data_IF_537452133722
#
_entry.id   IF_537452133722
#
_cell.length_a   1.000
_cell.length_b   1.000
_cell.length_c   1.000
_cell.angle_alpha   90.00
_cell.angle_beta   90.00
_cell.angle_gamma   90.00
#
_symmetry.space_group_name_H-M   'P 1'
#
loop_
_entity.id
_entity.type
_entity.pdbx_description
1 polymer ?
#
# COMPACT_ATOMS: atom_id res chain seq x y z
N UNK A 1 -44.31 12.65 7.88
CA UNK A 1 -42.43 13.27 7.88
C UNK A 1 -42.40 12.28 6.79
N UNK A 2 -41.38 11.90 5.66
CA UNK A 2 -41.07 11.61 4.89
C UNK A 2 -39.12 11.45 5.35
N UNK A 3 -38.66 10.52 5.98
CA UNK A 3 -37.41 10.29 5.93
C UNK A 3 -36.53 9.11 4.97
N UNK A 4 -35.15 9.40 4.36
CA UNK A 4 -34.63 8.76 3.61
C UNK A 4 -32.83 8.65 4.02
N UNK A 5 -32.33 7.36 3.93
CA UNK A 5 -30.78 7.26 4.31
C UNK A 5 -30.26 6.29 3.10
N UNK A 6 -29.01 7.43 3.07
CA UNK A 6 -27.96 6.26 1.56
C UNK A 6 -26.94 5.85 2.29
N UNK A 7 -26.39 4.40 2.64
CA UNK A 7 -25.15 4.11 2.75
C UNK A 7 -24.36 4.24 1.26
N UNK A 8 -23.06 4.88 1.65
CA UNK A 8 -21.93 5.25 0.75
C UNK A 8 -20.84 3.61 0.92
N UNK A 9 -19.88 3.18 0.04
CA UNK A 9 -18.87 2.75 0.96
C UNK A 9 -17.71 3.06 -0.12
N UNK A 10 -16.03 2.61 0.61
CA UNK A 10 -15.09 2.84 -0.78
C UNK A 10 -14.98 1.74 -1.58
N UNK A 11 -14.95 2.28 -2.72
CA UNK A 11 -14.87 1.08 -3.85
C UNK A 11 -13.93 1.19 -4.74
N UNK A 12 -13.09 0.05 -4.78
CA UNK A 12 -11.42 0.66 -5.64
C UNK A 12 -10.89 -0.95 -6.53
N UNK A 13 -10.30 -0.69 -7.66
CA UNK A 13 -9.72 -1.73 -8.31
C UNK A 13 -7.95 -1.61 -8.26
N UNK A 14 -7.65 -2.93 -8.89
CA UNK A 14 -6.38 -2.93 -8.71
C UNK A 14 -5.75 -3.76 -10.11
N UNK A 15 -5.21 -2.86 -11.16
CA UNK A 15 -5.01 -3.58 -12.23
C UNK A 15 -3.00 -3.36 -12.32
N UNK A 16 -2.95 -4.61 -12.75
CA UNK A 16 -3.27 -5.93 -13.54
C UNK A 16 -4.01 -6.70 -12.13
N UNK A 17 -5.40 -7.51 -12.44
CA UNK A 17 -5.91 -8.01 -10.94
C UNK A 17 -4.99 -9.36 -11.26
N UNK A 18 -3.64 -10.06 -11.56
CA UNK A 18 -2.94 -10.73 -11.49
C UNK A 18 -1.87 -10.43 -10.53
N UNK A 19 -1.91 -9.28 -10.36
CA UNK A 19 -0.49 -8.90 -9.20
C UNK A 19 0.67 -8.47 -10.29
N UNK A 20 1.60 -8.32 -9.37
CA UNK A 20 3.45 -8.17 -9.85
C UNK A 20 3.77 -9.30 -9.73
N UNK A 21 4.01 -10.21 -11.61
CA UNK A 21 5.13 -11.01 -11.50
C UNK A 21 6.50 -10.47 -12.65
N UNK A 22 7.81 -10.88 -11.76
CA UNK A 22 8.89 -10.19 -12.72
C UNK A 22 9.47 -11.16 -13.12
N UNK A 23 8.85 -12.97 -13.89
CA UNK A 23 9.04 -13.82 -14.24
C UNK A 23 10.77 -14.12 -13.63
N UNK A 24 11.19 -15.28 -14.88
CA UNK A 24 12.56 -15.33 -14.67
C UNK A 24 13.52 -14.45 -14.23
N UNK A 25 14.32 -14.28 -13.77
CA UNK A 25 15.04 -13.33 -13.58
C UNK A 25 16.63 -13.55 -13.54
N UNK A 26 17.63 -12.85 -14.38
CA UNK A 26 19.37 -13.51 -13.84
C UNK A 26 19.95 -13.13 -12.95
N UNK A 27 20.30 -13.12 -12.18
CA UNK A 27 21.36 -12.94 -11.03
C UNK A 27 22.12 -11.24 -11.29
N UNK A 28 21.69 -10.47 -10.52
CA UNK A 28 22.12 -8.95 -10.52
C UNK A 28 21.85 -8.04 -11.46
N UNK A 29 20.35 -8.77 -11.79
CA UNK A 29 19.21 -7.41 -12.72
C UNK A 29 18.41 -6.84 -11.89
N UNK A 30 17.68 -5.55 -12.14
CA UNK A 30 16.73 -5.21 -11.63
C UNK A 30 15.17 -4.95 -12.79
N UNK A 31 14.61 -4.78 -12.51
CA UNK A 31 13.20 -4.91 -12.89
C UNK A 31 12.30 -3.98 -12.32
N UNK A 32 11.74 -2.95 -12.95
CA UNK A 32 10.39 -1.92 -12.00
C UNK A 32 8.94 -3.00 -13.12
N UNK A 33 8.06 -2.78 -12.40
CA UNK A 33 6.66 -3.35 -12.67
C UNK A 33 5.90 -2.10 -11.71
N UNK A 34 4.77 -2.27 -12.13
CA UNK A 34 3.45 -1.49 -11.28
C UNK A 34 2.27 -2.02 -11.58
N UNK A 35 1.44 -1.35 -10.12
CA UNK A 35 0.27 -1.69 -10.61
C UNK A 35 -0.48 -0.36 -10.62
N UNK A 36 -2.14 -0.48 -11.05
CA UNK A 36 -2.60 1.34 -10.71
C UNK A 36 -3.53 0.75 -9.69
N UNK A 37 -3.91 1.13 -8.90
CA UNK A 37 -5.22 1.54 -7.53
C UNK A 37 -5.22 2.75 -7.85
N UNK A 38 -6.98 2.27 -8.32
CA UNK A 38 -8.13 3.23 -8.65
C UNK A 38 -9.31 3.37 -7.61
N UNK A 39 -10.02 4.72 -7.42
CA UNK A 39 -10.48 4.80 -6.53
C UNK A 39 -12.12 4.76 -7.98
N UNK A 40 -12.79 3.63 -7.59
CA UNK A 40 -14.10 3.37 -8.05
C UNK A 40 -15.71 3.96 -7.52
N UNK A 41 -15.44 4.65 -6.33
CA UNK A 41 -15.93 5.12 -5.47
C UNK A 41 -16.66 6.51 -5.63
N UNK A 42 -17.26 7.01 -5.12
CA UNK A 42 -17.64 9.00 -4.96
C UNK A 42 -17.19 9.23 -3.95
N UNK A 43 -16.07 9.04 -2.95
CA UNK A 43 -15.97 9.43 -1.93
C UNK A 43 -14.49 9.14 -2.24
N UNK A 44 -13.91 9.87 -1.77
CA UNK A 44 -11.89 10.08 -1.75
C UNK A 44 -11.52 9.21 -0.59
N UNK A 45 -10.36 8.22 -0.69
CA UNK A 45 -9.96 7.62 0.41
C UNK A 45 -8.25 7.72 0.97
N UNK A 46 -7.61 7.21 1.07
CA UNK A 46 -6.01 7.09 1.36
C UNK A 46 -6.21 5.44 1.63
N UNK A 47 -4.88 5.45 1.45
CA UNK A 47 -4.18 4.17 1.28
C UNK A 47 -3.21 3.75 2.01
N UNK A 48 -2.67 3.10 2.68
CA UNK A 48 -1.57 2.24 3.19
C UNK A 48 -0.96 0.71 2.18
N UNK A 49 0.41 0.57 2.65
CA UNK A 49 0.53 -0.85 2.03
C UNK A 49 1.34 -1.27 2.79
N UNK A 50 0.93 -2.05 3.29
CA UNK A 50 2.15 -2.96 4.28
C UNK A 50 2.84 -4.52 4.04
N UNK A 51 3.41 -5.02 4.90
CA UNK A 51 3.42 -6.97 4.38
C UNK A 51 2.54 -7.45 5.69
N UNK A 52 2.01 -8.48 4.69
CA UNK A 52 0.48 -9.56 5.04
C UNK A 52 0.92 -10.12 6.66
N UNK A 53 2.27 -10.84 6.81
CA UNK A 53 2.69 -11.20 8.07
C UNK A 53 1.86 -10.70 9.33
N UNK A 54 1.86 -9.23 9.31
CA UNK A 54 2.18 -7.94 10.30
C UNK A 54 0.35 -8.02 10.90
N UNK A 55 -0.98 -8.48 9.70
CA UNK A 55 -2.47 -8.28 9.81
C UNK A 55 -2.95 -9.55 10.97
N UNK A 56 -1.93 -10.18 11.31
CA UNK A 56 -2.25 -11.15 12.34
C UNK A 56 -2.19 -10.76 13.91
N UNK A 57 -1.73 -9.69 14.15
CA UNK A 57 -1.46 -9.03 15.54
C UNK A 57 -2.63 -7.47 15.33
N UNK A 58 -3.30 -7.29 14.25
CA UNK A 58 -3.76 -6.30 13.53
C UNK A 58 -5.39 -6.29 14.05
N UNK A 59 -5.96 -7.83 14.25
CA UNK A 59 -7.46 -8.11 14.60
C UNK A 59 -7.57 -7.99 16.01
N UNK A 60 -6.31 -8.00 17.01
CA UNK A 60 -6.42 -8.39 18.53
C UNK A 60 -6.51 -6.87 19.00
N UNK A 61 -5.74 -5.62 18.10
CA UNK A 61 -5.48 -4.67 18.87
C UNK A 61 -6.59 -3.73 18.71
N UNK A 62 -7.79 -3.74 18.71
CA UNK A 62 -9.07 -3.04 18.51
C UNK A 62 -9.00 -1.66 19.27
N UNK A 63 -8.88 -1.55 20.65
CA UNK A 63 -8.88 0.07 21.50
C UNK A 63 -7.50 0.56 21.51
N UNK A 64 -6.15 0.54 20.79
CA UNK A 64 -4.93 1.35 21.05
C UNK A 64 -4.47 1.85 19.87
N UNK A 65 -5.03 3.02 18.95
CA UNK A 65 -4.39 3.60 17.83
C UNK A 65 -3.42 2.86 17.09
N UNK A 66 -4.02 2.89 15.87
CA UNK A 66 -3.38 2.97 14.20
C UNK A 66 -2.09 2.04 14.13
N UNK A 67 -2.55 0.96 13.78
CA UNK A 67 -1.03 -0.01 13.26
C UNK A 67 -0.55 0.09 12.26
N UNK A 68 -0.56 1.08 11.39
CA UNK A 68 0.22 1.30 10.18
C UNK A 68 1.16 2.43 10.67
N UNK A 69 0.31 3.53 11.39
CA UNK A 69 0.72 4.60 11.79
C UNK A 69 1.42 4.56 12.65
N UNK A 70 1.96 3.40 13.65
CA UNK A 70 3.00 2.67 14.85
C UNK A 70 4.25 2.45 13.93
N UNK A 71 4.49 2.02 12.74
CA UNK A 71 6.00 1.68 12.22
C UNK A 71 5.79 3.34 11.39
N UNK A 72 4.67 4.38 11.00
CA UNK A 72 5.32 5.47 10.93
C UNK A 72 5.45 6.78 12.44
N UNK A 73 5.07 6.05 13.20
CA UNK A 73 5.39 6.84 14.53
C UNK A 73 6.78 6.37 15.13
N UNK A 74 7.60 5.26 14.90
CA UNK A 74 8.90 5.17 14.73
C UNK A 74 9.55 6.04 13.69
N UNK A 75 9.50 6.42 12.42
CA UNK A 75 9.42 6.97 11.68
C UNK A 75 9.97 8.90 11.96
N UNK A 76 8.94 9.06 12.86
CA UNK A 76 8.35 10.62 13.26
C UNK A 76 8.32 10.76 15.15
N UNK A 77 9.12 9.89 15.29
CA UNK A 77 9.01 10.04 16.92
C UNK A 77 10.15 11.54 17.26
N UNK A 78 10.85 12.13 16.45
CA UNK A 78 11.59 13.41 16.54
C UNK A 78 11.32 14.09 15.93
N UNK A 79 10.89 15.46 15.94
CA UNK A 79 10.97 16.52 14.84
C UNK A 79 10.30 16.61 13.75
N UNK A 80 9.21 17.34 13.45
CA UNK A 80 8.76 18.19 11.81
C UNK A 80 9.42 18.33 11.19
N UNK A 81 9.76 17.49 9.89
CA UNK A 81 10.68 17.73 9.35
C UNK A 81 9.99 18.23 7.67
N UNK A 82 9.67 19.40 7.81
CA UNK A 82 9.64 20.10 6.43
C UNK A 82 9.88 19.33 5.19
N UNK A 83 8.76 18.84 4.65
CA UNK A 83 8.96 17.67 3.24
C UNK A 83 9.06 16.61 3.45
N UNK A 84 7.95 16.12 3.37
CA UNK A 84 7.66 14.70 3.54
C UNK A 84 8.40 14.50 2.16
N UNK A 85 8.90 13.76 1.73
CA UNK A 85 9.74 12.88 0.53
C UNK A 85 8.48 12.34 -0.22
N UNK A 86 8.44 12.54 -1.86
CA UNK A 86 7.65 11.58 -2.65
C UNK A 86 7.77 10.04 -2.75
N UNK A 87 8.64 9.58 -1.81
CA UNK A 87 9.35 8.56 -1.75
C UNK A 87 9.59 7.69 -0.62
N UNK A 88 8.21 7.59 -0.03
CA UNK A 88 7.99 6.46 1.03
C UNK A 88 8.01 4.77 0.52
N UNK A 89 9.05 4.36 0.76
CA UNK A 89 9.03 3.21 0.38
C UNK A 89 8.99 2.16 0.96
N UNK A 90 8.78 1.09 0.80
CA UNK A 90 8.56 -0.58 1.76
C UNK A 90 9.79 -1.26 0.72
N UNK A 91 10.87 -1.99 1.52
CA UNK A 91 11.55 -3.68 1.05
C UNK A 91 10.87 -4.78 1.93
N UNK A 92 10.46 -5.17 0.78
CA UNK A 92 10.47 -6.71 1.44
C UNK A 92 11.05 -7.74 0.79
N UNK A 93 12.46 -8.81 0.62
CA UNK A 93 13.02 -9.62 0.35
C UNK A 93 14.06 -8.37 -1.10
N UNK A 94 13.69 -8.69 -2.02
CA UNK A 94 14.22 -8.32 -3.20
C UNK A 94 13.39 -7.19 -3.95
N UNK A 95 11.80 -7.21 -3.13
CA UNK A 95 11.07 -5.96 -3.97
C UNK A 95 10.99 -4.79 -3.06
N UNK A 96 11.20 -3.72 -3.59
CA UNK A 96 11.01 -2.08 -3.08
C UNK A 96 9.54 -1.96 -3.89
N UNK A 97 8.37 -1.06 -2.94
CA UNK A 97 6.93 -0.73 -3.44
C UNK A 97 6.90 0.76 -2.72
N UNK A 98 6.96 1.50 -3.93
CA UNK A 98 6.67 2.55 -3.87
C UNK A 98 5.02 3.29 -4.60
N UNK A 99 4.73 4.60 -4.74
CA UNK A 99 4.64 5.02 -2.71
C UNK A 99 3.95 4.09 -1.76
N UNK A 100 4.31 3.51 -0.53
CA UNK A 100 3.13 3.13 0.14
C UNK A 100 2.01 3.86 1.29
N UNK A 101 2.22 4.88 1.02
CA UNK A 101 0.70 5.68 1.38
C UNK A 101 0.39 6.58 0.30
N UNK A 102 -0.95 7.30 0.13
CA UNK A 102 -1.53 8.32 0.02
C UNK A 102 -2.84 8.21 -0.33
N UNK A 103 -3.66 9.79 -0.69
CA UNK A 103 -4.66 10.07 -0.83
C UNK A 103 -5.40 9.65 -2.34
N UNK A 104 -6.78 8.95 -2.57
CA UNK A 104 -7.16 8.72 -4.08
C UNK A 104 -8.06 9.39 -3.87
N UNK A 105 -8.77 11.05 -4.61
CA UNK A 105 -9.95 11.54 -5.11
C UNK A 105 -11.11 10.20 -5.68
N UNK A 106 -12.43 10.66 -5.48
CA UNK A 106 -13.11 10.02 -6.25
C UNK A 106 -12.96 9.86 -7.85
N UNK A 107 -13.14 8.72 -8.56
CA UNK A 107 -12.82 8.68 -9.60
C UNK A 107 -10.83 8.74 -9.91
N UNK A 108 -10.32 9.19 -8.83
CA UNK A 108 -8.87 8.99 -8.96
C UNK A 108 -8.29 7.64 -9.43
N UNK A 109 -6.81 7.76 -9.58
CA UNK A 109 -5.93 6.66 -9.63
C UNK A 109 -4.57 6.90 -9.16
N UNK A 110 -3.99 5.99 -8.92
CA UNK A 110 -2.79 6.12 -7.83
C UNK A 110 -1.73 5.11 -8.82
N UNK A 111 -0.60 5.34 -9.42
CA UNK A 111 0.40 4.17 -9.54
C UNK A 111 1.39 3.72 -8.80
N UNK A 112 1.70 2.46 -8.34
CA UNK A 112 2.40 1.82 -7.36
C UNK A 112 3.27 0.89 -8.21
N UNK A 113 4.94 1.36 -7.79
CA UNK A 113 5.45 0.68 -8.44
C UNK A 113 6.62 -0.38 -7.17
N UNK A 114 6.86 -1.20 -8.30
CA UNK A 114 7.82 -2.54 -7.21
C UNK A 114 8.68 -2.72 -8.36
N UNK A 115 9.92 -2.10 -7.75
CA UNK A 115 11.49 -2.72 -7.89
C UNK A 115 11.70 -4.02 -7.56
N UNK A 116 12.03 -4.84 -8.11
CA UNK A 116 12.94 -6.05 -8.17
C UNK A 116 14.65 -6.10 -8.60
N UNK A 117 14.87 -6.65 -7.23
CA UNK A 117 16.62 -6.60 -7.60
C UNK A 117 17.31 -8.43 -7.17
N UNK A 118 17.28 -8.80 -8.03
CA UNK A 118 17.51 -10.54 -8.14
C UNK A 118 19.07 -10.55 -7.73
N UNK A 119 19.40 -10.02 -6.17
CA UNK A 119 20.63 -10.65 -6.07
C UNK A 119 20.97 -11.41 -5.78
N UNK A 120 20.31 -13.26 -5.64
CA UNK A 120 20.46 -14.26 -4.97
C UNK A 120 19.58 -15.00 -6.07
N UNK A 121 20.24 -15.95 -5.98
CA UNK A 121 19.26 -17.15 -7.21
C UNK A 121 17.95 -17.71 -5.84
N UNK A 122 17.04 -18.27 -6.53
CA UNK A 122 15.85 -18.68 -5.49
C UNK A 122 14.25 -18.31 -6.08
N UNK A 123 13.68 -18.65 -5.54
CA UNK A 123 12.22 -18.30 -5.82
C UNK A 123 12.32 -17.25 -4.86
N UNK A 124 11.39 -15.98 -5.04
CA UNK A 124 11.30 -14.96 -4.03
C UNK A 124 9.15 -14.99 -4.21
N UNK A 125 8.71 -14.82 -3.57
CA UNK A 125 7.80 -14.73 -3.29
C UNK A 125 7.45 -13.63 -1.75
N UNK A 126 6.46 -12.48 -1.57
CA UNK A 126 5.96 -11.86 -0.87
C UNK A 126 4.61 -11.50 -0.83
N UNK A 127 4.19 -11.40 0.28
CA UNK A 127 2.59 -10.70 0.05
C UNK A 127 2.50 -9.59 0.54
N UNK A 128 1.59 -8.72 0.63
CA UNK A 128 1.16 -7.68 0.85
C UNK A 128 0.53 -7.13 1.13
N UNK A 129 -0.11 -6.58 1.90
CA UNK A 129 -1.76 -5.94 2.79
C UNK A 129 -2.12 -4.44 1.91
N UNK A 130 -2.88 -3.90 1.31
CA UNK A 130 -3.16 -2.62 1.16
C UNK A 130 -4.72 -2.39 1.99
N UNK A 131 -4.22 -1.48 3.21
CA UNK A 131 -5.37 -0.92 3.69
C UNK A 131 -6.07 0.16 3.36
N UNK A 132 -7.02 0.57 3.03
CA UNK A 132 -8.08 1.19 2.74
C UNK A 132 -8.45 2.14 3.98
N UNK A 133 -8.64 3.42 4.13
CA UNK A 133 -8.87 4.00 5.62
C UNK A 133 -9.59 5.52 4.74
N UNK A 134 -10.44 6.29 5.64
CA UNK A 134 -10.84 7.38 5.50
C UNK A 134 -12.64 7.06 5.05
N UNK A 135 -13.09 6.12 5.53
CA UNK A 135 -14.46 6.00 5.49
C UNK A 135 -15.97 6.86 5.54
#
# INVERSE_FOLDING_TARGET
VRVSAKAVFSKYSIHPASGITFGTLMSGTRKTCSFQLENKGVIGFKFSICRADQDASWLEAREQQSSCWGCLRWAFGHQPLLGLSPQACLTVGMFTVSPVFGSIPSGGQQMVTVDCHAKSPGQCKENLSIDITDR
#
